data_IF_297277207615
#
_entry.id   IF_297277207615
#
_cell.length_a   1.000
_cell.length_b   1.000
_cell.length_c   1.000
_cell.angle_alpha   90.00
_cell.angle_beta   90.00
_cell.angle_gamma   90.00
#
_symmetry.space_group_name_H-M   'P 1'
#
loop_
_entity.id
_entity.type
_entity.pdbx_description
1 polymer ?
#
# COMPACT_ATOMS: atom_id res chain seq x y z
N UNK A 1 -11.74 22.34 16.60
CA UNK A 1 -12.76 21.84 15.02
C UNK A 1 -12.70 20.27 15.79
N UNK A 2 -13.46 19.63 16.20
CA UNK A 2 -13.18 18.46 16.52
C UNK A 2 -14.07 17.77 15.51
N UNK A 3 -13.58 16.59 14.74
CA UNK A 3 -14.16 15.54 13.58
C UNK A 3 -15.17 15.07 14.02
N UNK A 4 -16.24 15.26 13.83
CA UNK A 4 -17.58 14.66 14.22
C UNK A 4 -17.50 13.33 13.96
N UNK A 5 -17.92 12.15 15.14
CA UNK A 5 -17.58 10.86 15.06
C UNK A 5 -18.96 10.37 14.16
N UNK A 6 -19.11 10.51 13.11
CA UNK A 6 -20.75 10.23 12.12
C UNK A 6 -20.10 8.51 12.35
N UNK A 7 -20.90 8.08 12.88
CA UNK A 7 -21.16 6.38 12.96
C UNK A 7 -22.01 6.29 11.06
N UNK A 8 -20.62 6.02 10.38
CA UNK A 8 -21.30 5.68 9.36
C UNK A 8 -21.63 4.56 8.78
N UNK A 9 -23.10 4.49 8.72
CA UNK A 9 -23.88 3.17 8.66
C UNK A 9 -23.25 2.95 6.81
N UNK A 10 -22.90 1.71 7.12
CA UNK A 10 -22.17 0.63 6.01
C UNK A 10 -23.53 0.68 4.92
N UNK A 11 -23.55 0.52 3.61
CA UNK A 11 -24.11 -0.16 2.56
C UNK A 11 -24.05 -1.54 2.93
N UNK A 12 -25.05 -2.63 2.45
CA UNK A 12 -25.04 -4.28 2.30
C UNK A 12 -23.60 -4.39 1.41
N UNK A 13 -23.68 -3.72 0.43
CA UNK A 13 -22.43 -3.92 -0.60
C UNK A 13 -20.62 -3.70 0.45
N UNK A 14 -21.05 -2.48 1.05
CA UNK A 14 -19.93 -2.39 1.42
C UNK A 14 -19.16 -3.35 2.82
N UNK A 15 -20.32 -3.66 3.84
CA UNK A 15 -20.26 -5.03 4.23
C UNK A 15 -19.92 -6.22 3.90
N UNK A 16 -20.80 -6.52 2.85
CA UNK A 16 -19.88 -7.82 1.52
C UNK A 16 -18.81 -7.68 1.52
N UNK A 17 -18.49 -6.69 1.21
CA UNK A 17 -16.76 -6.25 0.36
C UNK A 17 -15.70 -6.10 1.95
N UNK A 18 -16.29 -6.13 2.67
CA UNK A 18 -15.48 -5.95 4.41
C UNK A 18 -15.55 -7.51 5.25
N UNK A 19 -16.04 -7.93 4.61
CA UNK A 19 -16.43 -9.71 5.15
C UNK A 19 -16.42 -10.65 4.49
N UNK A 20 -15.83 -10.28 3.09
CA UNK A 20 -15.48 -11.25 2.54
C UNK A 20 -14.21 -12.20 2.52
N UNK A 21 -14.43 -12.92 2.05
CA UNK A 21 -13.60 -14.45 2.41
C UNK A 21 -12.34 -13.68 2.50
N UNK A 22 -10.86 -14.22 2.92
CA UNK A 22 -9.08 -13.93 2.91
C UNK A 22 -8.97 -14.92 2.53
N UNK A 23 -9.46 -16.11 1.91
CA UNK A 23 -9.08 -17.37 1.13
C UNK A 23 -8.73 -16.71 -0.19
N UNK A 24 -9.25 -16.08 -0.81
CA UNK A 24 -9.70 -15.99 -2.36
C UNK A 24 -9.04 -14.61 -2.90
N UNK A 25 -8.69 -14.56 -3.94
CA UNK A 25 -8.88 -12.71 -4.58
C UNK A 25 -10.43 -12.46 -4.77
N UNK A 26 -10.49 -11.02 -4.61
CA UNK A 26 -11.42 -10.28 -4.99
C UNK A 26 -11.50 -9.01 -5.85
N UNK A 27 -12.61 -8.89 -6.63
CA UNK A 27 -12.29 -7.48 -6.97
C UNK A 27 -13.41 -6.87 -7.00
N UNK A 28 -13.18 -5.76 -6.29
CA UNK A 28 -14.34 -4.86 -6.26
C UNK A 28 -14.44 -3.58 -7.24
N UNK A 29 -15.14 -3.32 -7.77
CA UNK A 29 -15.85 -2.24 -8.50
C UNK A 29 -16.76 -1.36 -8.48
N UNK A 30 -16.86 -0.14 -8.76
CA UNK A 30 -18.30 0.90 -8.45
C UNK A 30 -17.20 2.30 -8.97
N UNK A 31 -18.85 3.09 -9.26
CA UNK A 31 -18.71 4.40 -9.74
C UNK A 31 -17.73 5.46 -8.10
N UNK A 32 -16.88 6.27 -9.27
CA UNK A 32 -16.44 7.37 -7.79
C UNK A 32 -17.38 7.58 -6.79
N UNK A 33 -16.79 8.27 -5.67
CA UNK A 33 -17.92 8.45 -4.29
C UNK A 33 -18.59 7.06 -3.79
N UNK A 34 -18.74 6.10 -4.20
CA UNK A 34 -19.54 4.92 -4.04
C UNK A 34 -19.07 4.34 -2.65
N UNK A 35 -17.52 4.94 -1.97
CA UNK A 35 -17.17 4.53 -0.70
C UNK A 35 -16.69 3.19 -0.86
N UNK A 36 -15.42 3.00 -2.00
CA UNK A 36 -14.78 1.86 -2.25
C UNK A 36 -13.42 1.97 -1.15
N UNK A 37 -13.61 2.76 -0.63
CA UNK A 37 -12.26 3.26 0.43
C UNK A 37 -12.55 2.61 1.62
N UNK A 38 -14.07 2.59 1.92
CA UNK A 38 -14.80 2.70 3.08
C UNK A 38 -14.73 1.25 3.36
N UNK A 39 -14.98 0.56 2.26
CA UNK A 39 -15.51 -0.96 2.16
C UNK A 39 -13.71 -1.47 2.38
N UNK A 40 -12.85 -0.86 2.08
CA UNK A 40 -11.27 -1.10 1.96
C UNK A 40 -10.54 -0.80 3.66
N UNK A 41 -11.60 0.35 4.04
CA UNK A 41 -11.05 0.20 5.32
C UNK A 41 -11.96 -0.96 6.51
N UNK A 42 -13.50 -1.18 6.10
CA UNK A 42 -13.85 -2.05 6.78
C UNK A 42 -13.21 -3.65 6.81
N UNK A 43 -12.56 -4.09 5.59
CA UNK A 43 -11.93 -5.34 5.43
C UNK A 43 -10.61 -4.91 6.08
N UNK A 44 -10.09 -4.30 6.30
CA UNK A 44 -8.55 -4.03 7.10
C UNK A 44 -9.19 -4.24 8.84
N UNK A 45 -10.12 -3.64 8.93
CA UNK A 45 -10.55 -3.53 10.18
C UNK A 45 -11.08 -5.25 10.67
N UNK A 46 -11.97 -6.18 9.64
CA UNK A 46 -12.49 -7.09 9.77
C UNK A 46 -11.05 -8.07 10.01
N UNK A 47 -10.01 -8.18 9.16
CA UNK A 47 -9.04 -8.81 9.64
C UNK A 47 -8.24 -9.12 10.42
N UNK A 48 -7.98 -7.69 10.85
CA UNK A 48 -7.07 -7.40 12.16
C UNK A 48 -7.91 -7.81 13.44
N UNK A 49 -9.39 -7.86 14.29
CA UNK A 49 -10.28 -8.27 14.51
C UNK A 49 -10.79 -9.80 14.78
N UNK A 50 -10.43 -10.45 13.57
CA UNK A 50 -10.61 -11.50 13.44
C UNK A 50 -9.43 -12.63 13.45
N UNK A 51 -8.33 -11.89 14.18
CA UNK A 51 -6.56 -12.40 14.49
C UNK A 51 -6.11 -12.41 13.75
N UNK A 52 -5.61 -11.95 12.38
CA UNK A 52 -4.94 -11.97 11.54
C UNK A 52 -3.99 -10.85 11.82
N UNK A 53 -2.42 -11.64 11.43
CA UNK A 53 -1.38 -10.81 12.46
C UNK A 53 -1.53 -9.65 11.54
N UNK A 54 -1.69 -8.32 11.92
CA UNK A 54 -1.20 -6.93 11.67
C UNK A 54 0.07 -7.15 10.58
N UNK A 55 0.93 -7.96 10.82
CA UNK A 55 1.94 -7.79 10.18
C UNK A 55 2.40 -8.36 8.80
N UNK A 56 1.07 -9.63 8.70
CA UNK A 56 1.11 -10.07 7.39
C UNK A 56 -0.13 -9.45 6.73
N UNK A 57 -0.49 -7.86 6.76
CA UNK A 57 -1.76 -7.67 6.19
C UNK A 57 -0.74 -6.16 5.14
N UNK A 58 -1.22 -6.11 3.95
CA UNK A 58 -0.12 -4.90 3.31
C UNK A 58 -1.39 -4.46 2.77
N UNK A 59 -1.63 -2.96 2.67
CA UNK A 59 -2.55 -2.00 1.93
C UNK A 59 -1.91 -0.98 0.82
N UNK A 60 -2.12 -1.61 -0.43
CA UNK A 60 -1.13 -1.08 -1.22
C UNK A 60 -2.13 0.22 -1.98
N UNK A 61 -1.55 1.25 -1.88
CA UNK A 61 -2.26 3.18 -2.08
C UNK A 61 -1.20 3.46 -3.64
N UNK A 62 -2.61 4.39 -4.59
CA UNK A 62 -2.03 4.42 -6.02
C UNK A 62 -0.66 5.99 -5.00
N UNK A 63 -0.95 6.27 -4.16
CA UNK A 63 0.12 7.61 -3.81
C UNK A 63 -0.29 7.92 -1.87
N UNK A 64 0.58 7.83 -1.52
CA UNK A 64 0.68 8.42 0.05
C UNK A 64 -0.28 8.48 0.61
N UNK A 65 -1.11 10.03 0.34
CA UNK A 65 -2.49 10.41 1.11
C UNK A 65 -3.62 9.74 0.88
N UNK A 66 -3.44 8.75 0.14
CA UNK A 66 -4.87 8.02 0.05
C UNK A 66 -4.63 7.00 1.42
N UNK A 67 -3.62 6.70 2.09
CA UNK A 67 -3.42 5.48 2.47
C UNK A 67 -4.01 6.03 4.31
N UNK A 68 -4.43 7.41 3.88
CA UNK A 68 -4.45 7.94 5.63
C UNK A 68 -6.05 7.72 5.80
N UNK A 69 -6.88 7.47 5.71
CA UNK A 69 -8.28 6.88 5.98
C UNK A 69 -7.90 5.29 6.72
N UNK A 70 -7.00 4.72 6.11
CA UNK A 70 -6.68 3.06 6.63
C UNK A 70 -5.70 3.69 7.91
N UNK A 71 -4.83 4.78 8.42
CA UNK A 71 -3.93 4.84 9.00
C UNK A 71 -4.60 5.37 10.09
N UNK A 72 -6.19 6.17 10.12
CA UNK A 72 -6.52 6.89 10.92
C UNK A 72 -7.54 5.33 11.67
N UNK A 73 -8.56 4.62 11.09
CA UNK A 73 -8.86 3.69 11.25
C UNK A 73 -7.94 2.79 12.08
N UNK A 74 -6.58 1.91 12.05
CA UNK A 74 -6.14 1.51 13.01
C UNK A 74 -5.41 2.14 14.26
N UNK A 75 -5.55 3.40 13.94
CA UNK A 75 -5.29 4.71 15.32
C UNK A 75 -6.25 4.38 16.17
N UNK A 76 -7.67 4.12 16.02
CA UNK A 76 -8.22 4.19 16.21
C UNK A 76 -8.99 2.78 17.00
N UNK A 77 -8.25 1.89 16.76
CA UNK A 77 -8.12 0.29 16.84
C UNK A 77 -7.52 -0.26 17.77
N UNK A 78 -7.74 -0.97 18.92
CA UNK A 78 -6.69 -1.21 19.84
C UNK A 78 -6.10 -2.68 19.05
N UNK A 79 -4.71 -2.85 18.74
CA UNK A 79 -3.87 -3.39 18.10
C UNK A 79 -3.09 -4.12 19.11
N UNK A 80 -3.10 -5.50 18.48
CA UNK A 80 -1.85 -5.98 19.46
C UNK A 80 -0.46 -5.26 19.86
N UNK A 81 0.45 -4.88 20.98
CA UNK A 81 1.77 -4.45 20.34
C UNK A 81 2.62 -5.23 19.84
N UNK A 82 3.21 -4.24 18.49
CA UNK A 82 4.29 -5.04 17.57
C UNK A 82 3.49 -5.03 16.67
N UNK A 83 2.19 -5.12 16.27
CA UNK A 83 1.55 -5.64 14.98
C UNK A 83 0.93 -4.77 14.47
N UNK A 84 1.94 -4.06 13.23
CA UNK A 84 1.02 -3.04 12.41
C UNK A 84 0.99 -3.19 10.50
N UNK A 85 -0.16 -3.01 10.12
CA UNK A 85 -0.48 -3.20 8.61
C UNK A 85 0.78 -2.61 7.87
N UNK A 86 1.12 -2.63 7.03
CA UNK A 86 1.84 -1.97 5.98
C UNK A 86 1.34 -1.10 5.11
N UNK A 87 1.13 -0.07 5.21
CA UNK A 87 0.44 1.14 4.38
C UNK A 87 1.64 1.87 3.45
N UNK A 88 1.66 1.39 2.27
CA UNK A 88 2.43 1.52 1.02
C UNK A 88 1.82 2.06 0.04
N UNK A 89 3.18 2.79 -1.15
CA UNK A 89 2.68 2.70 -2.72
C UNK A 89 3.47 1.61 -3.56
N UNK A 90 3.29 1.45 -4.26
CA UNK A 90 3.82 0.44 -4.94
C UNK A 90 5.45 0.84 -5.31
N UNK A 91 5.61 1.92 -5.83
CA UNK A 91 6.95 2.71 -5.59
C UNK A 91 7.37 2.49 -4.15
N UNK A 92 7.22 3.16 -3.24
CA UNK A 92 7.23 2.91 -1.25
C UNK A 92 7.72 1.24 -1.71
N UNK A 93 7.01 0.26 -1.74
CA UNK A 93 7.13 -1.29 -1.62
C UNK A 93 8.08 -1.87 -2.58
N UNK A 94 8.83 -1.49 -3.63
CA UNK A 94 9.57 -1.63 -4.54
C UNK A 94 11.22 -0.79 -3.78
N UNK A 95 11.51 0.22 -3.50
CA UNK A 95 12.43 0.75 -3.37
C UNK A 95 12.73 -0.03 -1.63
N UNK A 96 12.10 0.04 -0.82
CA UNK A 96 12.05 -1.00 0.35
C UNK A 96 12.65 -2.39 0.33
N UNK A 97 12.23 -3.04 -1.14
CA UNK A 97 12.52 -4.29 -1.04
C UNK A 97 13.89 -4.03 -1.79
N UNK A 98 14.25 -3.27 -2.47
CA UNK A 98 15.48 -2.97 -3.36
C UNK A 98 16.64 -2.78 -2.21
N UNK A 99 16.26 -1.73 -1.52
CA UNK A 99 16.99 -0.99 -0.55
C UNK A 99 17.61 -2.34 0.85
N UNK A 100 16.56 -3.38 0.56
CA UNK A 100 17.19 -4.66 1.56
C UNK A 100 17.87 -5.68 0.78
N UNK A 101 17.44 -6.08 -0.52
CA UNK A 101 18.18 -6.61 -1.01
C UNK A 101 19.32 -6.45 -1.91
N UNK A 102 19.92 -4.83 -1.84
CA UNK A 102 20.73 -4.61 -3.23
C UNK A 102 21.89 -5.41 -2.86
N UNK A 103 22.64 -5.80 -2.00
CA UNK A 103 23.85 -6.09 -2.04
C UNK A 103 23.77 -7.63 -2.59
N UNK A 104 22.90 -8.39 -2.59
CA UNK A 104 22.34 -9.84 -3.16
C UNK A 104 22.31 -9.40 -4.73
N UNK A 105 21.35 -8.52 -4.89
CA UNK A 105 20.80 -8.22 -6.36
C UNK A 105 21.73 -7.38 -7.60
N UNK A 106 22.53 -6.31 -6.98
CA UNK A 106 23.30 -5.15 -7.31
C UNK A 106 24.54 -5.72 -8.46
N UNK A 107 25.25 -6.90 -7.71
CA UNK A 107 26.26 -7.44 -8.76
C UNK A 107 25.84 -8.13 -10.42
N UNK A 108 24.66 -9.11 -10.12
CA UNK A 108 23.97 -9.97 -10.68
C UNK A 108 23.21 -9.13 -11.87
N UNK A 109 22.70 -7.77 -11.42
CA UNK A 109 21.60 -6.75 -12.20
C UNK A 109 22.62 -6.44 -12.88
N UNK A 110 23.99 -6.54 -12.91
CA UNK A 110 25.55 -5.60 -14.52
C UNK A 110 25.52 -4.23 -13.79
N UNK A 111 25.41 -3.67 -11.87
CA UNK A 111 25.87 -2.30 -11.89
C UNK A 111 27.32 -1.93 -11.95
N UNK A 112 28.19 -1.15 -12.03
CA UNK A 112 29.16 -0.78 -12.26
C UNK A 112 29.66 -0.86 -10.63
N UNK A 113 28.80 -0.15 -10.11
CA UNK A 113 29.35 -0.25 -8.33
C UNK A 113 28.05 -0.80 -7.19
N UNK A 114 28.51 -2.05 -7.30
CA UNK A 114 27.30 -2.96 -6.80
C UNK A 114 27.59 -2.92 -5.22
N UNK A 115 28.80 -2.60 -4.57
CA UNK A 115 28.54 -2.56 -3.45
C UNK A 115 28.57 -0.83 -2.59
N UNK A 116 28.17 -0.06 -3.63
CA UNK A 116 27.45 1.44 -3.71
C UNK A 116 25.76 1.45 -3.47
N UNK A 117 25.00 2.37 -2.87
CA UNK A 117 23.64 2.20 -2.56
C UNK A 117 23.23 2.39 -3.98
N UNK A 118 21.98 2.14 -4.29
CA UNK A 118 21.21 2.18 -5.41
C UNK A 118 20.65 3.88 -5.54
N UNK A 119 20.53 4.15 -6.51
CA UNK A 119 19.96 5.82 -7.05
C UNK A 119 19.03 5.37 -7.66
N UNK A 120 17.96 6.17 -6.46
CA UNK A 120 16.08 5.91 -7.24
C UNK A 120 16.16 7.09 -7.24
N UNK A 121 15.52 7.33 -9.09
CA UNK A 121 15.08 8.02 -9.82
C UNK A 121 13.64 9.19 -9.72
N UNK A 122 13.38 10.02 -9.61
CA UNK A 122 12.17 10.80 -9.63
C UNK A 122 11.58 10.49 -10.95
N UNK A 123 10.20 10.62 -11.23
CA UNK A 123 9.48 10.55 -12.60
C UNK A 123 10.81 11.36 -13.73
N UNK A 124 10.65 12.41 -13.53
CA UNK A 124 11.51 13.50 -14.28
C UNK A 124 13.32 13.13 -15.13
N UNK A 125 13.51 12.37 -13.80
CA UNK A 125 14.87 12.09 -13.66
C UNK A 125 14.92 10.94 -14.68
N UNK A 126 13.95 10.20 -14.13
CA UNK A 126 14.01 8.75 -15.16
C UNK A 126 13.61 8.80 -16.38
N UNK A 127 12.69 9.95 -16.84
CA UNK A 127 12.20 10.16 -17.97
C UNK A 127 13.62 11.05 -18.83
N UNK A 128 14.60 12.00 -18.05
CA UNK A 128 15.36 12.24 -18.73
C UNK A 128 16.54 11.37 -19.25
N UNK A 129 16.66 10.10 -18.55
CA UNK A 129 17.76 9.07 -18.58
C UNK A 129 17.24 7.93 -19.61
N UNK A 130 15.68 7.76 -19.13
CA UNK A 130 15.19 7.08 -20.27
C UNK A 130 15.01 7.46 -22.34
N UNK A 131 14.76 8.99 -22.57
CA UNK A 131 14.91 9.32 -23.67
C UNK A 131 16.54 9.52 -24.02
N UNK A 132 17.34 9.74 -23.31
CA UNK A 132 18.79 9.55 -23.72
C UNK A 132 18.82 8.09 -24.43
N UNK A 133 18.28 6.58 -23.55
CA UNK A 133 19.12 5.41 -24.58
C UNK A 133 17.49 5.44 -24.95
N UNK A 134 16.43 5.66 -25.88
CA UNK A 134 15.34 5.68 -26.48
C UNK A 134 15.93 6.87 -27.91
N UNK A 135 16.57 7.89 -27.83
CA UNK A 135 17.21 8.04 -29.21
C UNK A 135 17.10 7.41 -30.37
N UNK A 136 16.67 7.52 -31.78
CA UNK A 136 17.10 6.65 -32.78
C UNK A 136 18.69 6.93 -32.71
N UNK A 137 19.66 5.63 -33.01
CA UNK A 137 20.96 6.01 -33.48
C UNK A 137 21.04 7.05 -34.85
#
# INVERSE_FOLDING_TARGET
>A
MTPSTAITTLTKAQEAAGAAPYDRAIFLEGPAGTGKTTAGVQRLLNLVQSGVAASSILVMTPVRPLAKPYSEALRRTRLRPGSIPALVTAGGLARRNVELFWPLVSRQAGFARPDSPPVFLTLETAQYHMARIARPL
#
